data_IF_323583100283
#
_entry.id   IF_323583100283
#
_cell.length_a   1.000
_cell.length_b   1.000
_cell.length_c   1.000
_cell.angle_alpha   90.00
_cell.angle_beta   90.00
_cell.angle_gamma   90.00
#
_symmetry.space_group_name_H-M   'P 1'
#
loop_
_entity.id
_entity.type
_entity.pdbx_description
1 polymer ?
#
# COMPACT_ATOMS: atom_id res chain seq x y z
N UNK A 1 26.52 -3.90 -30.63
CA UNK A 1 25.77 -5.02 -29.66
C UNK A 1 26.01 -5.28 -28.34
N UNK A 2 27.48 -5.48 -28.09
CA UNK A 2 28.02 -5.14 -26.70
C UNK A 2 27.48 -4.35 -25.85
N UNK A 3 27.70 -3.01 -25.90
CA UNK A 3 26.67 -1.37 -25.02
C UNK A 3 25.81 -1.45 -25.14
N UNK A 4 24.91 -1.93 -25.95
CA UNK A 4 23.24 -2.09 -25.72
C UNK A 4 22.82 -3.07 -24.81
N UNK A 5 23.03 -4.17 -24.42
CA UNK A 5 23.02 -5.06 -23.70
C UNK A 5 23.33 -4.99 -21.98
N UNK A 6 24.25 -4.08 -21.99
CA UNK A 6 25.48 -3.54 -20.82
C UNK A 6 24.02 -2.71 -20.15
N UNK A 7 23.43 -1.48 -21.03
CA UNK A 7 22.80 -0.63 -21.18
C UNK A 7 21.48 -0.65 -20.53
N UNK A 8 20.65 -2.13 -20.98
CA UNK A 8 19.27 -2.68 -20.70
C UNK A 8 19.64 -3.18 -19.59
N UNK A 9 20.65 -4.22 -19.28
CA UNK A 9 21.02 -4.92 -17.83
C UNK A 9 20.85 -3.52 -16.73
N UNK A 10 21.88 -2.45 -16.50
CA UNK A 10 21.47 -1.96 -15.75
C UNK A 10 20.49 -1.04 -15.49
N UNK A 11 19.20 -0.74 -16.89
CA UNK A 11 18.09 -0.05 -16.61
C UNK A 11 17.35 -1.33 -16.14
N UNK A 12 17.47 -2.04 -16.02
CA UNK A 12 16.41 -3.46 -15.35
C UNK A 12 17.10 -3.35 -14.53
N UNK A 13 18.30 -3.86 -13.70
CA UNK A 13 18.78 -3.78 -12.42
C UNK A 13 18.21 -2.71 -11.94
N UNK A 14 18.33 -1.44 -11.91
CA UNK A 14 18.32 -0.19 -11.27
C UNK A 14 16.76 -0.07 -11.35
N UNK A 15 16.19 -0.40 -12.11
CA UNK A 15 14.46 -0.36 -11.31
C UNK A 15 13.68 -1.51 -10.86
N UNK A 16 14.59 -2.46 -10.95
CA UNK A 16 14.36 -3.36 -9.93
C UNK A 16 14.80 -2.97 -8.88
N UNK A 17 16.15 -2.64 -8.97
CA UNK A 17 16.55 -2.03 -7.30
C UNK A 17 15.99 -1.25 -6.52
N UNK A 18 14.90 0.24 -7.38
CA UNK A 18 14.17 0.63 -7.10
C UNK A 18 12.85 0.41 -6.45
N UNK A 19 12.14 -1.05 -7.27
CA UNK A 19 11.50 -2.05 -6.77
C UNK A 19 11.68 -2.56 -5.52
N UNK A 20 12.72 -2.78 -5.30
CA UNK A 20 13.03 -3.38 -3.46
C UNK A 20 13.45 -2.35 -2.67
N UNK A 21 13.71 -1.87 -2.90
CA UNK A 21 13.81 -0.92 -1.39
C UNK A 21 12.50 0.13 -1.57
N UNK A 22 11.86 0.31 -2.58
CA UNK A 22 10.31 0.88 -2.31
C UNK A 22 9.71 -0.32 -1.28
N UNK A 23 9.38 -1.77 -1.65
CA UNK A 23 8.98 -2.91 -1.03
C UNK A 23 9.43 -3.08 0.30
N UNK A 24 10.59 -2.53 0.50
CA UNK A 24 11.44 -2.94 2.01
C UNK A 24 10.86 -1.33 2.95
N UNK A 25 10.24 -0.24 2.19
CA UNK A 25 9.93 0.56 3.22
C UNK A 25 8.58 0.35 3.29
N UNK A 26 7.66 -0.57 2.47
CA UNK A 26 6.51 -0.93 2.53
C UNK A 26 6.25 -1.64 3.54
N UNK A 27 7.51 -2.92 3.70
CA UNK A 27 6.86 -3.63 4.92
C UNK A 27 7.51 -2.88 5.71
N UNK A 28 8.28 -2.43 6.34
CA UNK A 28 8.51 -1.44 7.60
C UNK A 28 7.76 -0.55 7.88
N UNK A 29 7.27 0.06 6.60
CA UNK A 29 6.21 1.28 6.97
C UNK A 29 4.53 0.15 7.47
N UNK A 30 4.23 -0.66 6.87
CA UNK A 30 3.56 -1.40 7.15
C UNK A 30 3.07 -2.45 8.56
N UNK A 31 4.41 -2.38 9.22
CA UNK A 31 4.89 -3.00 10.68
C UNK A 31 4.68 -2.06 11.51
N UNK A 32 5.00 -0.62 10.89
CA UNK A 32 5.00 0.53 12.18
C UNK A 32 3.42 0.83 12.21
N UNK A 33 2.49 0.76 11.16
CA UNK A 33 1.16 1.54 11.05
C UNK A 33 0.22 0.41 11.84
N UNK A 34 0.96 -1.16 12.00
CA UNK A 34 0.39 -2.16 12.59
C UNK A 34 0.30 -2.16 13.99
N UNK A 35 1.62 -1.65 14.57
CA UNK A 35 2.69 -1.16 16.03
C UNK A 35 1.60 -0.20 15.97
N UNK A 36 1.41 0.55 15.81
CA UNK A 36 0.55 1.96 15.98
C UNK A 36 -0.92 1.97 15.82
N UNK A 37 -1.45 0.37 15.75
CA UNK A 37 -2.90 0.73 15.22
C UNK A 37 -3.88 1.32 14.53
N UNK A 38 -2.96 1.84 13.72
CA UNK A 38 -3.36 2.84 12.63
C UNK A 38 -3.92 2.18 11.36
N UNK A 39 -4.10 0.81 11.33
CA UNK A 39 -4.67 -0.05 10.06
C UNK A 39 -6.36 0.32 9.79
N UNK A 40 -6.66 0.87 10.75
CA UNK A 40 -8.67 1.36 10.41
C UNK A 40 -8.66 2.74 10.60
N UNK A 41 -7.82 3.30 10.63
CA UNK A 41 -7.81 4.73 10.92
C UNK A 41 -8.76 5.57 9.54
N UNK A 42 -8.33 4.92 8.18
CA UNK A 42 -9.02 5.33 7.20
C UNK A 42 -10.21 4.51 6.61
N UNK A 43 -10.87 4.69 6.68
CA UNK A 43 -12.41 3.97 6.47
C UNK A 43 -12.93 4.13 5.13
N UNK A 44 -12.62 5.12 4.34
CA UNK A 44 -13.23 4.93 3.09
C UNK A 44 -11.54 4.68 2.52
N UNK A 45 -12.23 3.49 1.16
CA UNK A 45 -11.56 3.23 0.24
C UNK A 45 -11.64 4.09 -0.88
N UNK A 46 -10.76 5.16 -1.10
CA UNK A 46 -10.68 5.64 -2.26
C UNK A 46 -9.57 6.18 -2.89
N UNK A 47 -9.33 4.88 -3.91
CA UNK A 47 -8.28 4.57 -4.75
C UNK A 47 -7.54 5.42 -5.62
N UNK A 48 -8.44 6.67 -5.96
CA UNK A 48 -8.02 7.99 -6.75
C UNK A 48 -8.20 9.03 -6.12
N UNK A 49 -9.35 9.20 -5.18
CA UNK A 49 -9.16 10.50 -4.40
C UNK A 49 -8.80 10.57 -3.22
N UNK A 50 -8.49 9.77 -2.91
CA UNK A 50 -7.73 9.13 -1.51
C UNK A 50 -6.31 9.80 -1.47
N UNK A 51 -5.78 10.00 -2.80
CA UNK A 51 -4.30 10.37 -2.90
C UNK A 51 -3.88 11.50 -2.21
N UNK A 52 -4.71 12.60 -1.83
CA UNK A 52 -4.73 13.85 -1.16
C UNK A 52 -5.40 14.10 0.14
N UNK A 53 -4.35 14.15 1.31
CA UNK A 53 -5.20 13.96 2.81
C UNK A 53 -6.29 15.12 2.53
N UNK A 54 -7.21 15.43 3.93
CA UNK A 54 -7.53 16.18 4.30
C UNK A 54 -7.04 17.70 4.45
N UNK A 55 -7.41 18.75 3.58
CA UNK A 55 -6.32 19.85 3.19
C UNK A 55 -6.53 21.14 4.40
N UNK A 56 -7.74 20.78 4.98
CA UNK A 56 -8.36 21.61 5.95
C UNK A 56 -9.03 21.87 6.90
N UNK A 57 -9.08 22.27 8.29
CA UNK A 57 -9.93 21.96 9.29
C UNK A 57 -11.21 21.25 9.54
N UNK A 58 -11.84 21.55 8.56
CA UNK A 58 -13.79 21.46 8.38
C UNK A 58 -13.27 19.87 7.70
N UNK A 59 -12.93 19.62 6.76
CA UNK A 59 -12.69 18.54 6.29
C UNK A 59 -11.91 17.00 6.99
N UNK A 60 -10.73 17.37 8.01
CA UNK A 60 -10.34 16.64 9.03
C UNK A 60 -11.48 16.50 9.73
N UNK A 61 -12.32 17.31 10.27
CA UNK A 61 -13.45 17.14 11.55
C UNK A 61 -14.38 15.64 10.71
N UNK A 62 -15.00 16.25 9.17
CA UNK A 62 -15.82 15.14 8.68
C UNK A 62 -15.45 14.00 8.87
N UNK A 63 -14.24 13.71 8.11
CA UNK A 63 -13.05 12.23 8.65
C UNK A 63 -13.04 11.73 9.73
N UNK A 64 -12.82 12.75 10.73
CA UNK A 64 -13.05 12.43 11.82
C UNK A 64 -14.39 12.00 12.87
N UNK A 65 -15.20 12.29 12.50
CA UNK A 65 -16.11 12.14 12.67
C UNK A 65 -16.84 10.87 12.71
N UNK A 66 -16.83 10.48 10.67
CA UNK A 66 -16.73 9.19 10.52
C UNK A 66 -15.67 8.25 11.26
N UNK A 67 -14.79 8.47 11.62
CA UNK A 67 -13.94 7.64 12.65
C UNK A 67 -14.66 7.01 13.87
N UNK A 68 -15.38 8.17 14.44
CA UNK A 68 -15.45 8.04 15.89
C UNK A 68 -17.16 7.06 15.69
N UNK A 69 -17.82 7.05 14.61
CA UNK A 69 -18.61 5.69 14.31
C UNK A 69 -18.12 4.43 14.17
N UNK A 70 -17.31 4.04 14.53
CA UNK A 70 -16.62 2.95 14.25
C UNK A 70 -16.28 2.06 15.35
N UNK A 71 -15.92 0.72 15.36
CA UNK A 71 -15.91 0.10 16.77
C UNK A 71 -14.23 0.19 17.17
N UNK A 72 -13.49 0.59 16.37
CA UNK A 72 -11.92 1.33 17.14
C UNK A 72 -12.10 2.36 17.87
N UNK A 73 -12.91 3.22 17.37
CA UNK A 73 -13.13 5.03 18.19
C UNK A 73 -13.54 4.60 19.46
N UNK A 74 -14.65 3.46 19.28
CA UNK A 74 -15.77 3.24 20.09
C UNK A 74 -15.04 2.38 21.20
N UNK A 75 -14.44 1.56 21.20
CA UNK A 75 -13.57 0.77 21.93
C UNK A 75 -12.35 0.56 22.72
N UNK A 76 -11.86 1.51 21.48
CA UNK A 76 -9.80 1.40 22.00
C UNK A 76 -9.71 2.40 22.27
N UNK A 77 -10.16 4.27 21.17
CA UNK A 77 -9.89 4.91 21.14
C UNK A 77 -10.52 5.67 21.63
N UNK A 78 -11.56 5.83 22.61
CA UNK A 78 -12.49 6.34 22.78
C UNK A 78 -12.31 7.91 23.62
N UNK A 79 -12.71 8.90 23.38
CA UNK A 79 -11.81 10.36 24.09
C UNK A 79 -10.67 10.70 22.84
N UNK A 80 -10.55 10.02 21.98
CA UNK A 80 -8.93 10.37 21.49
C UNK A 80 -9.34 11.86 20.97
N UNK A 81 -8.69 12.55 20.40
CA UNK A 81 -8.76 14.09 20.21
C UNK A 81 -8.11 13.91 18.56
N UNK A 82 -8.52 14.94 17.94
CA UNK A 82 -8.50 15.37 16.24
C UNK A 82 -7.23 14.93 16.11
N UNK A 83 -5.99 15.58 16.84
CA UNK A 83 -4.44 15.79 16.22
C UNK A 83 -3.94 13.93 16.42
N UNK A 84 -4.08 13.57 17.74
CA UNK A 84 -4.28 12.32 17.84
C UNK A 84 -4.90 11.09 16.14
N UNK A 85 -5.93 11.23 16.43
CA UNK A 85 -6.60 10.91 14.65
C UNK A 85 -5.64 10.93 13.53
N UNK A 86 -5.01 12.45 13.45
CA UNK A 86 -4.54 12.88 12.88
C UNK A 86 -2.72 12.13 12.66
N UNK A 87 -2.45 11.81 13.35
CA UNK A 87 -1.37 10.89 13.43
C UNK A 87 -1.62 9.59 13.11
N UNK A 88 -2.45 8.67 14.06
CA UNK A 88 -2.94 7.18 12.97
C UNK A 88 -3.23 7.76 11.98
N UNK A 89 -3.92 8.37 11.14
CA UNK A 89 -4.43 8.69 9.84
C UNK A 89 -2.89 8.83 9.10
N UNK A 90 -2.25 9.65 8.94
CA UNK A 90 -1.00 9.81 8.22
C UNK A 90 0.03 8.26 8.40
N UNK A 91 -0.12 7.19 8.95
CA UNK A 91 0.72 5.97 9.22
C UNK A 91 0.36 5.30 7.95
N UNK A 92 -1.57 5.48 8.35
CA UNK A 92 -1.99 4.54 7.09
C UNK A 92 -2.29 5.18 5.89
N UNK A 93 -2.46 6.42 5.79
CA UNK A 93 -2.19 7.20 4.89
C UNK A 93 -0.85 6.91 3.78
N UNK A 94 0.58 7.00 4.69
CA UNK A 94 1.53 6.97 4.30
C UNK A 94 2.10 5.35 3.50
N UNK A 95 0.68 4.55 4.47
CA UNK A 95 1.38 3.26 3.56
C UNK A 95 0.37 2.85 2.57
N UNK A 96 -0.93 3.46 2.44
CA UNK A 96 -1.52 3.13 1.41
C UNK A 96 -1.09 4.08 0.04
N UNK A 97 -0.42 5.15 0.57
CA UNK A 97 0.56 6.16 -0.84
C UNK A 97 1.05 5.49 -1.29
N UNK A 98 1.89 4.78 -0.51
CA UNK A 98 3.54 4.02 -1.02
C UNK A 98 2.67 2.83 -1.71
N UNK A 99 1.94 2.13 -0.93
CA UNK A 99 1.57 0.99 -1.94
C UNK A 99 1.23 1.35 -3.17
N UNK A 100 0.49 2.88 -3.68
CA UNK A 100 0.27 3.52 -5.20
C UNK A 100 1.63 3.75 -6.00
N UNK A 101 2.51 3.92 -4.86
CA UNK A 101 3.81 4.58 -5.99
C UNK A 101 4.07 3.50 -6.15
N UNK A 102 4.69 1.93 -5.33
CA UNK A 102 4.74 1.00 -5.80
C UNK A 102 4.22 0.62 -7.09
N UNK A 103 2.93 0.47 -7.10
CA UNK A 103 2.23 0.15 -8.56
C UNK A 103 2.53 0.86 -9.63
N UNK A 104 2.31 2.03 -9.53
CA UNK A 104 2.93 2.99 -10.29
C UNK A 104 4.16 2.32 -11.09
N UNK A 105 5.11 2.51 -9.86
CA UNK A 105 6.94 2.56 -10.34
C UNK A 105 6.97 1.34 -11.04
N UNK A 106 6.48 0.04 -10.62
CA UNK A 106 6.20 -1.08 -11.21
C UNK A 106 5.65 -0.73 -12.74
N UNK A 107 4.16 -0.57 -12.84
CA UNK A 107 3.86 -0.38 -14.03
C UNK A 107 4.29 0.16 -15.02
N UNK A 108 4.70 1.61 -14.68
CA UNK A 108 5.43 2.39 -15.46
C UNK A 108 6.75 1.59 -16.14
N UNK A 109 7.47 1.03 -15.14
CA UNK A 109 8.79 0.44 -15.58
C UNK A 109 8.59 -0.50 -16.87
N UNK A 110 7.72 -1.03 -15.90
CA UNK A 110 7.17 -2.73 -16.98
C UNK A 110 6.93 -2.58 -18.46
N UNK A 111 6.06 -1.52 -18.74
CA UNK A 111 5.50 -0.54 -19.76
C UNK A 111 6.38 -0.45 -20.71
N UNK A 112 7.26 0.53 -20.05
CA UNK A 112 8.44 1.06 -20.72
C UNK A 112 9.49 0.30 -21.66
N UNK A 113 9.93 -0.93 -20.55
CA UNK A 113 10.47 -1.77 -20.85
C UNK A 113 9.89 -2.91 -21.74
N UNK A 114 8.41 -3.21 -21.71
CA UNK A 114 7.67 -3.77 -22.94
C UNK A 114 7.70 -3.20 -24.03
N UNK A 115 7.42 -1.91 -24.47
CA UNK A 115 7.78 -0.82 -25.61
C UNK A 115 8.87 -1.27 -26.23
N UNK A 116 9.77 -0.91 -25.68
CA UNK A 116 11.03 -0.81 -26.21
C UNK A 116 11.35 -1.86 -26.55
N UNK A 117 11.05 -3.21 -26.02
CA UNK A 117 11.32 -4.61 -26.97
C UNK A 117 12.53 -4.77 -25.99
N UNK A 118 13.13 -4.28 -24.92
CA UNK A 118 13.98 -4.69 -24.12
C UNK A 118 13.85 -5.72 -22.95
N UNK A 119 12.78 -6.04 -23.11
CA UNK A 119 12.50 -7.36 -22.32
C UNK A 119 12.82 -8.94 -22.64
N UNK A 120 13.61 -9.48 -22.58
CA UNK A 120 13.55 -11.08 -22.94
C UNK A 120 12.27 -11.80 -22.76
N UNK A 121 11.62 -12.72 -23.83
CA UNK A 121 10.44 -13.18 -23.93
C UNK A 121 10.27 -14.46 -22.72
N UNK A 122 11.46 -14.73 -21.95
CA UNK A 122 11.56 -15.60 -20.98
C UNK A 122 10.94 -14.64 -19.63
N UNK A 123 11.45 -13.74 -19.80
CA UNK A 123 10.94 -13.19 -18.61
C UNK A 123 9.78 -12.15 -18.61
N UNK A 124 8.81 -12.26 -19.46
CA UNK A 124 7.78 -11.75 -19.54
C UNK A 124 6.64 -12.38 -18.99
N UNK A 125 6.26 -13.66 -18.73
CA UNK A 125 5.45 -14.38 -18.09
C UNK A 125 5.96 -14.11 -16.32
N UNK A 126 7.22 -13.84 -15.86
CA UNK A 126 7.48 -13.75 -14.52
C UNK A 126 7.01 -12.08 -14.09
N UNK A 127 7.51 -11.17 -14.86
CA UNK A 127 6.87 -9.65 -14.59
C UNK A 127 5.33 -9.30 -14.66
N UNK A 128 4.60 -10.16 -15.83
CA UNK A 128 3.18 -10.59 -15.56
C UNK A 128 2.24 -10.97 -14.10
N UNK A 129 3.38 -12.16 -14.05
CA UNK A 129 3.00 -13.06 -12.58
C UNK A 129 3.28 -11.81 -11.52
N UNK A 130 4.30 -10.95 -11.34
CA UNK A 130 4.68 -10.03 -10.40
C UNK A 130 3.75 -9.23 -10.14
N UNK A 131 3.10 -8.60 -11.43
CA UNK A 131 1.97 -7.62 -11.45
C UNK A 131 0.61 -7.70 -10.87
N UNK A 132 0.20 -9.10 -11.51
CA UNK A 132 -0.89 -9.51 -11.04
C UNK A 132 -0.88 -10.11 -9.63
N UNK A 133 0.20 -10.83 -9.08
CA UNK A 133 0.44 -10.80 -7.41
C UNK A 133 0.68 -9.59 -6.29
N UNK A 134 1.40 -8.46 -6.53
CA UNK A 134 1.04 -6.93 -6.51
C UNK A 134 -0.40 -6.52 -6.88
N UNK A 135 -1.32 -6.55 -7.66
CA UNK A 135 -2.78 -5.98 -7.88
C UNK A 135 -3.29 -7.23 -6.91
N UNK A 136 -3.25 -8.62 -6.42
CA UNK A 136 -3.65 -9.22 -5.44
C UNK A 136 -3.52 -8.67 -4.45
N UNK A 137 -2.54 -8.16 -4.01
CA UNK A 137 -1.82 -7.97 -2.43
C UNK A 137 -2.74 -6.49 -2.08
N UNK A 138 -2.76 -5.41 -3.04
CA UNK A 138 -3.58 -4.43 -2.72
C UNK A 138 -5.51 -4.97 -2.70
N UNK A 139 -5.46 -5.84 -3.58
CA UNK A 139 -6.94 -6.32 -3.31
C UNK A 139 -7.16 -6.87 -1.49
N UNK A 140 -6.47 -7.91 -1.19
CA UNK A 140 -6.04 -8.37 0.24
C UNK A 140 -6.13 -7.56 1.19
N UNK A 141 -5.10 -6.17 0.93
CA UNK A 141 -4.94 -5.42 1.96
C UNK A 141 -6.40 -4.49 2.38
N UNK A 142 -6.67 -4.35 1.04
CA UNK A 142 -8.53 -3.64 1.07
C UNK A 142 -9.68 -4.63 2.14
N UNK A 143 -9.12 -6.19 1.64
CA UNK A 143 -10.21 -6.58 2.29
C UNK A 143 -9.88 -6.98 3.82
N UNK A 144 -8.89 -6.95 4.38
CA UNK A 144 -8.04 -6.80 5.50
C UNK A 144 -8.59 -5.94 6.39
N UNK A 145 -8.59 -4.32 5.81
CA UNK A 145 -9.36 -3.23 6.57
C UNK A 145 -10.62 -3.20 6.53
N UNK A 146 -11.13 -3.69 5.41
CA UNK A 146 -12.93 -4.09 5.26
C UNK A 146 -13.45 -4.32 6.55
N UNK A 147 -12.94 -5.79 6.82
CA UNK A 147 -13.37 -7.11 7.88
C UNK A 147 -13.16 -6.37 9.19
N UNK A 148 -12.35 -5.56 9.36
CA UNK A 148 -12.45 -4.84 10.79
C UNK A 148 -12.99 -3.97 11.34
N UNK A 149 -13.78 -3.13 9.84
CA UNK A 149 -14.94 -2.05 10.30
C UNK A 149 -15.97 -2.60 11.14
N UNK A 150 -16.34 -4.08 11.18
CA UNK A 150 -17.77 -4.22 11.21
C UNK A 150 -18.22 -4.59 12.82
N UNK A 151 -17.43 -5.53 13.69
CA UNK A 151 -17.91 -5.96 14.55
C UNK A 151 -16.70 -6.22 15.67
N UNK A 152 -15.72 -6.09 14.90
CA UNK A 152 -14.23 -6.80 15.89
C UNK A 152 -13.29 -5.53 15.13
N UNK A 153 -12.97 -4.68 15.86
CA UNK A 153 -11.77 -3.74 15.29
C UNK A 153 -10.47 -4.26 15.49
N UNK A 154 -10.25 -5.46 14.68
CA UNK A 154 -9.01 -5.78 14.61
C UNK A 154 -8.81 -6.87 13.28
N UNK A 155 -8.04 -6.50 12.68
CA UNK A 155 -7.08 -7.43 11.56
C UNK A 155 -6.72 -8.31 12.07
N UNK A 156 -7.41 -9.67 11.69
CA UNK A 156 -7.40 -11.00 11.80
C UNK A 156 -5.83 -11.65 11.49
N UNK A 157 -5.65 -11.86 12.66
CA UNK A 157 -4.08 -12.41 12.50
C UNK A 157 -3.47 -13.61 11.12
N UNK A 158 -4.68 -13.90 10.69
CA UNK A 158 -4.85 -15.08 9.85
C UNK A 158 -4.50 -14.38 8.28
N UNK A 159 -5.35 -13.35 7.90
CA UNK A 159 -5.47 -12.25 6.80
C UNK A 159 -4.07 -11.74 7.08
N UNK A 160 -3.45 -11.13 7.98
CA UNK A 160 -2.44 -10.70 8.36
C UNK A 160 -1.29 -11.47 7.59
N UNK A 161 -0.99 -12.85 7.88
CA UNK A 161 -0.56 -13.75 7.90
C UNK A 161 -0.47 -13.88 6.32
N UNK A 162 -1.49 -14.12 6.03
CA UNK A 162 -1.70 -14.35 4.39
C UNK A 162 -1.37 -13.17 3.44
N UNK A 163 -1.59 -11.58 3.90
CA UNK A 163 -1.01 -10.96 3.24
C UNK A 163 0.35 -10.84 3.09
N UNK A 164 1.22 -10.97 4.43
CA UNK A 164 2.82 -11.40 4.16
C UNK A 164 2.86 -12.51 3.67
N UNK A 165 2.39 -13.23 3.54
CA UNK A 165 2.83 -14.39 2.60
C UNK A 165 2.55 -14.51 1.01
N UNK A 166 1.48 -13.55 0.98
CA UNK A 166 1.24 -13.21 -0.45
C UNK A 166 2.52 -12.22 -1.19
N UNK A 167 2.72 -11.10 0.04
CA UNK A 167 3.94 -10.28 -0.51
C UNK A 167 5.50 -11.20 -0.54
N UNK A 168 5.48 -12.44 -0.21
CA UNK A 168 6.89 -13.03 -0.45
C UNK A 168 6.58 -13.56 -1.80
N UNK A 169 5.39 -14.40 -2.16
CA UNK A 169 5.72 -15.23 -3.34
C UNK A 169 5.70 -13.86 -4.27
#
# INVERSE_FOLDING_TARGET
MRNTDQSQRFAITGWLGLCCLLLFCMVVLGGVTRLTDSGLSMVRWEPVSGVLPPLNQAAWQVEFDHYRQFPEYQKINAGMSLDRFKTIFYFEYAHRLLGRVIGLVFAAGFAWLWFRQRLPYSLKPHFVAMFVLGGMQGLLGWYMVKSGLVDLPHVSQYRLTAHLGLAIL
#
